data_IF_274551447507
#
_entry.id   IF_274551447507
#
_cell.length_a   1.000
_cell.length_b   1.000
_cell.length_c   1.000
_cell.angle_alpha   90.00
_cell.angle_beta   90.00
_cell.angle_gamma   90.00
#
_symmetry.space_group_name_H-M   'P 1'
#
loop_
_entity.id
_entity.type
_entity.pdbx_description
1 polymer ?
#
# COMPACT_ATOMS: atom_id res chain seq x y z
N UNK A 1 6.57 74.68 25.01
CA UNK A 1 5.74 73.98 24.10
C UNK A 1 7.18 72.85 23.34
N UNK A 2 6.78 71.32 23.74
CA UNK A 2 7.74 69.83 23.42
C UNK A 2 6.82 69.14 21.90
N UNK A 3 7.89 68.61 21.90
CA UNK A 3 7.36 67.43 21.60
C UNK A 3 8.98 66.33 21.48
N UNK A 4 8.50 65.00 22.17
CA UNK A 4 9.51 63.77 22.21
C UNK A 4 9.73 63.05 21.18
N UNK A 5 11.36 62.72 20.96
CA UNK A 5 11.94 61.92 19.62
C UNK A 5 11.17 60.49 20.35
N UNK A 6 10.28 59.80 19.15
CA UNK A 6 10.04 58.67 19.12
C UNK A 6 11.00 57.76 19.07
N UNK A 7 11.42 57.02 19.83
CA UNK A 7 12.18 55.45 19.66
C UNK A 7 11.90 54.72 18.08
N UNK A 8 13.00 53.92 17.95
CA UNK A 8 12.99 53.34 16.81
C UNK A 8 12.15 51.86 17.10
N UNK A 9 11.36 51.10 16.61
CA UNK A 9 10.56 50.07 16.87
C UNK A 9 11.23 48.88 15.95
N UNK A 10 12.00 47.92 16.46
CA UNK A 10 12.61 47.18 15.90
C UNK A 10 11.78 45.62 16.35
N UNK A 11 10.76 45.44 15.29
CA UNK A 11 9.94 44.47 15.53
C UNK A 11 11.01 42.96 15.73
N UNK A 12 11.42 42.53 16.47
CA UNK A 12 12.03 41.24 16.79
C UNK A 12 10.45 40.07 16.31
N UNK A 13 10.75 39.85 15.09
CA UNK A 13 9.68 38.42 14.79
C UNK A 13 10.32 37.45 15.55
N UNK A 14 8.96 36.46 16.28
CA UNK A 14 9.53 35.24 17.58
C UNK A 14 9.83 34.36 17.01
N UNK A 15 11.26 33.90 16.79
CA UNK A 15 11.84 32.30 16.42
C UNK A 15 10.40 31.59 16.74
N UNK A 16 9.52 31.39 17.65
CA UNK A 16 8.55 30.15 18.54
C UNK A 16 7.93 29.70 17.13
N UNK A 17 8.08 30.49 16.16
CA UNK A 17 6.95 30.40 14.73
C UNK A 17 7.51 28.63 14.25
N UNK A 18 9.21 28.35 14.15
CA UNK A 18 9.82 28.26 13.03
C UNK A 18 10.00 26.44 14.15
N UNK A 19 10.08 26.55 15.52
CA UNK A 19 10.13 25.03 15.97
C UNK A 19 8.82 24.20 16.09
N UNK A 20 7.47 24.53 15.96
CA UNK A 20 6.01 23.76 15.85
C UNK A 20 6.28 23.41 14.63
N UNK A 21 7.23 23.78 13.57
CA UNK A 21 6.90 23.43 12.08
C UNK A 21 7.79 21.84 11.93
N UNK A 22 8.60 21.90 12.88
CA UNK A 22 10.12 20.71 13.26
C UNK A 22 9.33 19.37 13.57
N UNK A 23 8.49 19.34 14.64
CA UNK A 23 7.49 18.36 15.50
C UNK A 23 6.68 17.75 14.56
N UNK A 24 6.09 18.33 13.67
CA UNK A 24 4.98 17.96 13.17
C UNK A 24 5.50 16.66 11.66
N UNK A 25 6.96 17.16 11.37
CA UNK A 25 7.29 16.64 10.44
C UNK A 25 8.22 15.05 10.45
N UNK A 26 7.84 14.41 11.67
CA UNK A 26 8.96 12.97 12.22
C UNK A 26 8.24 12.26 12.45
N UNK A 27 6.72 12.46 12.76
CA UNK A 27 5.83 11.46 13.21
C UNK A 27 5.40 10.78 11.92
N UNK A 28 5.29 11.83 10.41
CA UNK A 28 4.60 10.88 9.39
C UNK A 28 5.84 9.97 8.41
N UNK A 29 7.49 10.49 8.91
CA UNK A 29 8.04 9.40 8.34
C UNK A 29 7.93 7.73 8.29
N UNK A 30 8.32 7.73 10.05
CA UNK A 30 8.32 6.70 10.91
C UNK A 30 7.11 5.51 10.57
N UNK A 31 5.76 6.20 10.67
CA UNK A 31 4.71 5.57 9.67
C UNK A 31 4.95 5.07 8.45
N UNK A 32 5.44 5.87 7.63
CA UNK A 32 5.82 5.33 6.18
C UNK A 32 6.36 4.21 6.33
N UNK A 33 7.14 4.05 6.86
CA UNK A 33 8.37 2.96 7.32
C UNK A 33 8.44 2.05 7.20
N UNK A 34 7.24 1.72 8.76
CA UNK A 34 6.92 0.54 8.85
C UNK A 34 5.83 -0.01 8.35
N UNK A 35 5.30 0.98 7.54
CA UNK A 35 4.18 0.22 6.97
C UNK A 35 4.83 -0.91 5.01
N UNK A 36 5.93 -0.06 5.08
CA UNK A 36 6.84 -0.43 3.72
C UNK A 36 7.34 -1.34 4.09
N UNK A 37 8.20 -1.69 5.04
CA UNK A 37 8.98 -3.33 5.51
C UNK A 37 7.17 -4.50 5.61
N UNK A 38 6.18 -3.61 6.54
CA UNK A 38 5.02 -4.67 6.33
C UNK A 38 4.30 -5.38 4.86
N UNK A 39 4.47 -4.12 4.30
CA UNK A 39 4.07 -4.66 2.83
C UNK A 39 5.23 -5.26 2.19
N UNK A 40 6.27 -5.20 2.21
CA UNK A 40 7.16 -6.22 1.62
C UNK A 40 7.42 -7.32 2.15
N UNK A 41 6.75 -7.56 3.41
CA UNK A 41 6.41 -9.04 4.51
C UNK A 41 5.45 -9.11 3.75
N UNK A 42 4.39 -8.85 3.65
CA UNK A 42 3.23 -9.32 2.80
C UNK A 42 3.11 -9.50 1.30
N UNK A 43 4.12 -8.71 0.58
CA UNK A 43 4.24 -9.20 -0.74
C UNK A 43 5.36 -10.77 -1.09
N UNK A 44 5.67 -10.85 -0.21
CA UNK A 44 6.81 -12.21 -0.17
C UNK A 44 6.18 -13.00 -0.24
N UNK A 45 4.91 -12.87 1.25
CA UNK A 45 4.28 -13.83 1.90
C UNK A 45 2.93 -14.35 1.19
N UNK A 46 2.59 -13.81 -0.38
CA UNK A 46 1.43 -13.65 -0.94
C UNK A 46 2.22 -15.06 -2.42
N UNK A 47 3.53 -15.31 -2.01
CA UNK A 47 4.10 -15.85 -3.46
C UNK A 47 4.68 -17.38 -2.72
N UNK A 48 4.37 -17.25 -0.76
CA UNK A 48 4.64 -18.71 0.03
C UNK A 48 3.28 -19.92 -0.72
N UNK A 49 4.41 -21.29 -0.87
CA UNK A 49 3.57 -21.56 -1.19
C UNK A 49 2.10 -22.47 -0.40
N UNK A 50 2.05 -22.19 0.67
CA UNK A 50 1.72 -22.30 1.34
C UNK A 50 0.42 -21.29 1.42
N UNK A 51 -1.01 -22.02 0.58
CA UNK A 51 -2.22 -21.22 0.37
C UNK A 51 -2.98 -20.63 1.61
N UNK A 52 -3.24 -21.02 2.67
CA UNK A 52 -3.45 -19.89 3.82
C UNK A 52 -2.81 -18.89 4.18
N UNK A 53 -1.59 -19.07 4.34
CA UNK A 53 -0.84 -17.55 4.28
C UNK A 53 -0.58 -16.63 3.07
N UNK A 54 -0.92 -17.55 2.13
CA UNK A 54 -0.87 -16.41 0.75
C UNK A 54 -1.96 -15.50 0.84
N UNK A 55 -2.84 -16.53 1.02
CA UNK A 55 -4.37 -16.05 1.07
C UNK A 55 -4.69 -14.33 2.09
N UNK A 56 -4.15 -15.01 3.46
CA UNK A 56 -3.95 -13.98 4.44
C UNK A 56 -3.15 -12.70 4.12
N UNK A 57 -1.98 -13.03 3.37
CA UNK A 57 -1.13 -11.83 3.02
C UNK A 57 -1.92 -10.95 1.53
N UNK A 58 -2.27 -11.47 0.47
CA UNK A 58 -3.28 -11.11 -0.37
C UNK A 58 -4.27 -10.05 0.36
N UNK A 59 -4.88 -10.87 1.38
CA UNK A 59 -6.79 -10.14 1.71
C UNK A 59 -5.56 -8.67 2.34
N UNK A 60 -4.91 -8.82 3.34
CA UNK A 60 -3.93 -7.82 3.93
C UNK A 60 -3.36 -6.94 3.22
N UNK A 61 -3.02 -6.92 2.17
CA UNK A 61 -2.52 -5.72 1.15
C UNK A 61 -3.46 -4.93 0.40
N UNK A 62 -4.62 -5.15 0.66
CA UNK A 62 -5.62 -4.46 0.78
C UNK A 62 -6.12 -2.80 1.55
N UNK A 63 -5.50 -3.36 2.38
CA UNK A 63 -5.46 -2.41 3.79
C UNK A 63 -4.14 -1.32 3.46
N UNK A 64 -3.71 -0.99 2.32
CA UNK A 64 -2.28 -0.25 1.90
C UNK A 64 -2.46 0.87 0.90
N UNK A 65 -3.22 1.09 0.59
CA UNK A 65 -3.53 2.15 -0.76
C UNK A 65 -2.94 3.31 -0.90
N UNK A 66 -1.79 3.29 -0.17
CA UNK A 66 -0.86 4.55 0.02
C UNK A 66 0.76 4.31 -0.68
N UNK A 67 0.52 2.31 -0.49
CA UNK A 67 2.12 1.48 -1.41
C UNK A 67 1.48 0.98 -2.97
N UNK A 68 0.63 1.42 -3.34
CA UNK A 68 -0.75 0.58 -4.33
C UNK A 68 0.85 0.74 -5.81
N UNK A 69 1.76 1.90 -5.65
CA UNK A 69 2.98 1.40 -6.72
C UNK A 69 3.68 0.43 -6.81
N UNK A 70 3.78 -0.42 -5.65
CA UNK A 70 4.49 -1.31 -5.50
C UNK A 70 3.59 -2.96 -4.91
N UNK A 71 2.20 -2.46 -5.03
CA UNK A 71 1.59 -3.49 -4.53
C UNK A 71 0.64 -4.43 -6.03
N UNK A 72 0.16 -3.41 -7.01
CA UNK A 72 -0.51 -3.81 -8.15
C UNK A 72 0.53 -4.54 -8.69
N UNK A 73 1.97 -4.12 -9.19
CA UNK A 73 2.89 -4.76 -10.44
C UNK A 73 2.70 -6.03 -9.62
N UNK A 74 3.39 -6.65 -8.47
CA UNK A 74 3.66 -7.56 -7.71
C UNK A 74 2.21 -8.63 -7.63
N UNK A 75 0.93 -7.87 -7.52
CA UNK A 75 0.10 -8.93 -7.28
C UNK A 75 -0.23 -9.24 -8.63
N UNK A 76 -0.08 -8.25 -9.90
CA UNK A 76 -0.41 -8.66 -11.67
C UNK A 76 1.24 -9.75 -11.90
N UNK A 77 2.18 -9.63 -11.09
CA UNK A 77 3.35 -10.40 -11.88
C UNK A 77 2.53 -11.96 -10.67
N UNK A 78 2.07 -12.22 -9.22
CA UNK A 78 1.74 -13.25 -8.90
C UNK A 78 0.41 -13.93 -9.53
N UNK A 79 -0.51 -12.77 -10.21
CA UNK A 79 -1.52 -13.67 -10.97
C UNK A 79 -1.32 -14.11 -12.35
N UNK A 80 -0.06 -13.83 -12.68
CA UNK A 80 0.65 -14.47 -13.77
C UNK A 80 1.40 -15.56 -13.61
N UNK A 81 1.79 -15.72 -12.36
CA UNK A 81 3.51 -16.46 -12.01
C UNK A 81 2.82 -18.18 -11.09
N UNK A 82 2.05 -16.98 -10.51
CA UNK A 82 1.82 -18.00 -9.08
C UNK A 82 1.31 -19.37 -8.79
N UNK A 83 1.69 -20.29 -8.08
CA UNK A 83 1.44 -21.56 -7.46
C UNK A 83 1.02 -21.87 -6.64
N UNK A 84 0.36 -22.16 -5.50
CA UNK A 84 -0.02 -22.49 -4.30
C UNK A 84 0.00 -24.03 -4.78
N UNK A 85 0.04 -24.50 -3.10
CA UNK A 85 -0.06 -26.17 -2.54
C UNK A 85 -1.38 -26.71 -2.88
N UNK A 86 -2.50 -25.39 -3.12
CA UNK A 86 -3.85 -25.77 -2.99
C UNK A 86 -4.85 -24.66 -3.28
N UNK A 87 -5.96 -24.88 -3.44
CA UNK A 87 -7.02 -23.37 -4.01
C UNK A 87 -6.24 -22.12 -4.92
N UNK A 88 -5.73 -23.24 -5.73
CA UNK A 88 -5.43 -22.41 -6.89
C UNK A 88 -6.05 -21.11 -7.62
N UNK A 89 -7.00 -21.74 -7.96
CA UNK A 89 -8.40 -20.54 -8.29
C UNK A 89 -8.60 -19.54 -7.30
N UNK A 90 -8.96 -20.03 -5.73
CA UNK A 90 -9.20 -18.92 -4.77
C UNK A 90 -8.34 -18.29 -5.01
N UNK A 91 -7.39 -18.31 -4.75
CA UNK A 91 -6.06 -17.23 -4.72
C UNK A 91 -5.99 -16.21 -6.01
N UNK A 92 -6.33 -17.06 -6.79
CA UNK A 92 -6.05 -15.94 -8.08
C UNK A 92 -7.57 -15.31 -7.80
N UNK A 93 -8.85 -15.69 -7.43
CA UNK A 93 -9.80 -14.96 -7.05
C UNK A 93 -9.59 -13.55 -6.11
N UNK A 94 -8.88 -14.16 -4.97
CA UNK A 94 -8.77 -13.09 -4.11
C UNK A 94 -7.72 -12.03 -4.11
N UNK A 95 -6.87 -12.15 -5.13
CA UNK A 95 -5.55 -11.16 -5.75
C UNK A 95 -6.72 -10.27 -6.76
N UNK A 96 -7.44 -11.11 -7.47
CA UNK A 96 -8.34 -10.33 -8.37
C UNK A 96 -9.10 -9.10 -7.06
N UNK A 97 -9.51 -9.62 -6.43
CA UNK A 97 -10.51 -8.71 -5.66
C UNK A 97 -9.63 -7.47 -4.55
N UNK A 98 -8.32 -7.94 -4.25
CA UNK A 98 -7.71 -7.35 -3.98
C UNK A 98 -7.02 -5.69 -4.52
N UNK A 99 -6.86 -6.44 -5.72
CA UNK A 99 -6.90 -5.68 -6.91
C UNK A 99 -8.07 -4.63 -7.48
N UNK A 100 -9.45 -4.89 -7.20
CA UNK A 100 -10.43 -4.68 -7.21
C UNK A 100 -10.57 -3.17 -6.13
N UNK A 101 -10.18 -4.00 -4.84
CA UNK A 101 -10.29 -3.19 -3.51
C UNK A 101 -9.32 -1.67 -3.68
N UNK A 102 -8.08 -2.01 -4.41
CA UNK A 102 -6.91 -1.30 -4.41
C UNK A 102 -7.45 -0.36 -6.31
N UNK A 103 -8.76 -0.18 -6.39
CA UNK A 103 -8.79 0.24 -7.80
C UNK A 103 -8.13 0.26 -9.11
N UNK A 104 -7.11 -1.29 -9.47
CA UNK A 104 -5.67 -1.45 -10.25
C UNK A 104 -6.58 -1.46 -11.93
N UNK A 105 -6.89 -0.37 -12.18
CA UNK A 105 -7.18 -0.01 -13.30
C UNK A 105 -6.16 -0.65 -14.81
N UNK A 106 -5.06 -1.06 -14.21
CA UNK A 106 -3.82 -1.50 -15.27
C UNK A 106 -4.30 -2.85 -15.00
N UNK A 107 -4.59 -3.41 -13.92
CA UNK A 107 -5.10 -4.86 -14.00
C UNK A 107 -5.89 -5.95 -14.72
N UNK A 108 -6.54 -4.79 -15.37
CA UNK A 108 -7.67 -5.17 -16.71
C UNK A 108 -7.58 -6.68 -17.21
N UNK A 109 -6.17 -6.07 -18.15
CA UNK A 109 -5.78 -7.15 -19.36
C UNK A 109 -5.30 -8.04 -18.93
N UNK A 110 -4.27 -8.05 -17.80
CA UNK A 110 -3.94 -9.19 -16.87
C UNK A 110 -5.02 -10.21 -16.58
N UNK A 111 -6.14 -9.79 -16.11
CA UNK A 111 -7.37 -10.30 -15.88
C UNK A 111 -8.25 -10.77 -16.43
N UNK A 112 -8.16 -10.29 -17.60
CA UNK A 112 -8.81 -10.71 -18.77
C UNK A 112 -8.10 -11.86 -19.61
N UNK A 113 -6.51 -11.41 -19.78
CA UNK A 113 -5.71 -12.93 -19.75
C UNK A 113 -5.73 -14.17 -19.36
N UNK A 114 -5.76 -13.68 -17.66
CA UNK A 114 -6.00 -14.88 -16.97
C UNK A 114 -7.42 -16.01 -17.34
N UNK A 115 -8.54 -15.23 -17.42
CA UNK A 115 -9.79 -15.89 -17.40
C UNK A 115 -9.63 -16.30 -19.24
N UNK A 116 -9.51 -15.86 -19.84
CA UNK A 116 -8.75 -16.78 -21.58
C UNK A 116 -7.62 -17.71 -21.15
N UNK A 117 -6.77 -18.07 -20.17
CA UNK A 117 -6.03 -18.47 -20.71
C UNK A 117 -6.53 -20.11 -19.99
N UNK A 118 -7.65 -20.30 -19.59
CA UNK A 118 -8.08 -21.73 -19.06
C UNK A 118 -7.19 -22.15 -17.64
N UNK A 119 -6.63 -21.53 -17.09
CA UNK A 119 -6.30 -21.62 -15.43
C UNK A 119 -6.89 -21.48 -14.63
N UNK A 120 -7.32 -22.32 -13.76
CA UNK A 120 -8.43 -22.00 -12.58
C UNK A 120 -8.08 -20.84 -11.98
N UNK A 121 -9.51 -20.73 -12.12
CA UNK A 121 -10.31 -19.20 -11.52
C UNK A 121 -11.51 -19.32 -10.17
N UNK A 122 -12.05 -21.10 -10.17
CA UNK A 122 -13.03 -20.95 -9.59
C UNK A 122 -12.77 -21.78 -8.16
N UNK A 123 -13.63 -21.18 -7.85
CA UNK A 123 -13.58 -21.88 -5.96
C UNK A 123 -13.13 -23.04 -6.00
N UNK A 124 -12.50 -23.78 -5.79
CA UNK A 124 -11.78 -25.36 -5.13
C UNK A 124 -11.37 -25.75 -4.10
N UNK A 125 -11.48 -24.91 -2.91
CA UNK A 125 -11.28 -25.50 -1.34
C UNK A 125 -12.70 -24.97 -1.14
N UNK A 126 -13.38 -26.76 -0.41
CA UNK A 126 -14.13 -26.50 0.46
C UNK A 126 -14.51 -26.39 1.34
N UNK A 127 -15.00 -25.18 1.92
CA UNK A 127 -15.38 -24.72 3.49
C UNK A 127 -15.60 -25.49 4.50
#
# INVERSE_FOLDING_TARGET
>A
MNPQAAAVMTARRPLWLALLAIGLLTANAAWCQDSTEVVKGLLQDVRDPDSEKASAAAQDLAAYPQQRSQIIPALIEVLRTGQWDRCNGDMREQIAWTLEKLNAREAVLPLLDLAKSGRPIEHECAE
#
